data_IF_365916104513
#
_entry.id   IF_365916104513
#
_cell.length_a   1.000
_cell.length_b   1.000
_cell.length_c   1.000
_cell.angle_alpha   90.00
_cell.angle_beta   90.00
_cell.angle_gamma   90.00
#
_symmetry.space_group_name_H-M   'P 1'
#
loop_
_entity.id
_entity.type
_entity.pdbx_description
1 polymer ?
#
# COMPACT_ATOMS: atom_id res chain seq x y z
N UNK A 1 -50.87 -5.81 -1.09
CA UNK A 1 -49.45 -6.02 -0.43
C UNK A 1 -48.37 -6.98 -1.15
N UNK A 2 -49.26 -8.54 -1.51
CA UNK A 2 -48.69 -9.34 -2.27
C UNK A 2 -48.31 -9.12 -3.59
N UNK A 3 -49.28 -8.49 -4.11
CA UNK A 3 -49.10 -8.16 -6.03
C UNK A 3 -48.01 -6.88 -5.67
N UNK A 4 -47.71 -6.16 -5.12
CA UNK A 4 -46.36 -5.20 -4.63
C UNK A 4 -45.07 -5.59 -5.28
N UNK A 5 -45.12 -6.71 -4.25
CA UNK A 5 -43.98 -7.65 -3.65
C UNK A 5 -43.56 -8.41 -5.39
N UNK A 6 -44.39 -9.06 -5.81
CA UNK A 6 -44.49 -9.70 -7.05
C UNK A 6 -43.87 -8.77 -8.49
N UNK A 7 -44.20 -7.33 -8.08
CA UNK A 7 -43.95 -6.54 -9.20
C UNK A 7 -42.73 -5.80 -8.97
N UNK A 8 -42.24 -5.62 -7.76
CA UNK A 8 -40.99 -5.64 -7.46
C UNK A 8 -39.72 -6.44 -7.68
N UNK A 9 -39.91 -7.58 -7.70
CA UNK A 9 -39.26 -8.97 -7.77
C UNK A 9 -39.19 -8.99 -9.27
N UNK A 10 -40.62 -8.85 -10.27
CA UNK A 10 -40.43 -8.71 -11.90
C UNK A 10 -39.58 -7.50 -12.29
N UNK A 11 -39.66 -6.50 -11.70
CA UNK A 11 -38.92 -5.25 -12.12
C UNK A 11 -37.39 -5.70 -11.67
N UNK A 12 -36.91 -6.00 -10.36
CA UNK A 12 -35.56 -6.36 -9.95
C UNK A 12 -34.91 -7.99 -11.08
N UNK A 13 -35.97 -8.81 -11.50
CA UNK A 13 -35.39 -9.93 -12.18
C UNK A 13 -35.23 -9.20 -14.34
N UNK A 14 -35.80 -7.99 -14.38
CA UNK A 14 -35.07 -7.34 -15.60
C UNK A 14 -34.06 -7.05 -15.78
N UNK A 15 -33.87 -6.40 -14.56
CA UNK A 15 -32.72 -5.35 -14.39
C UNK A 15 -31.43 -6.95 -13.76
N UNK A 16 -31.36 -7.24 -13.03
CA UNK A 16 -30.83 -8.64 -13.40
C UNK A 16 -29.99 -9.40 -14.66
N UNK A 17 -31.14 -9.70 -15.38
CA UNK A 17 -31.28 -9.93 -16.83
C UNK A 17 -30.50 -9.43 -17.93
N UNK A 18 -30.50 -7.91 -17.82
CA UNK A 18 -29.60 -6.77 -18.36
C UNK A 18 -28.37 -6.61 -17.75
N UNK A 19 -28.02 -6.93 -16.58
CA UNK A 19 -26.89 -7.06 -15.72
C UNK A 19 -25.97 -7.91 -16.22
N UNK A 20 -26.70 -9.24 -16.66
CA UNK A 20 -26.08 -10.29 -17.32
C UNK A 20 -25.75 -10.57 -18.62
N UNK A 21 -26.23 -9.42 -19.81
CA UNK A 21 -26.22 -9.65 -21.03
C UNK A 21 -24.13 -9.24 -21.36
N UNK A 22 -24.19 -10.42 -22.13
CA UNK A 22 -22.41 -10.42 -22.36
C UNK A 22 -22.16 -8.82 -23.11
N UNK A 23 -20.72 -8.90 -23.31
CA UNK A 23 -19.74 -7.41 -23.29
C UNK A 23 -19.92 -7.57 -24.66
N UNK A 24 -20.42 -9.02 -25.71
CA UNK A 24 -20.60 -8.87 -27.07
C UNK A 24 -21.47 -8.46 -27.67
N UNK A 25 -22.89 -8.05 -26.83
CA UNK A 25 -23.81 -7.65 -27.49
C UNK A 25 -23.85 -5.94 -28.30
N UNK A 26 -24.09 -5.98 -29.71
CA UNK A 26 -24.11 -4.78 -30.23
C UNK A 26 -25.17 -3.52 -29.90
N UNK A 27 -26.18 -3.99 -29.27
CA UNK A 27 -27.00 -3.62 -29.52
C UNK A 27 -27.07 -2.65 -27.52
N UNK A 28 -26.41 -3.17 -27.06
CA UNK A 28 -26.32 -2.80 -25.45
C UNK A 28 -24.48 -2.39 -24.89
N UNK A 29 -25.07 -1.02 -25.47
CA UNK A 29 -23.68 -0.29 -24.71
C UNK A 29 -23.33 -0.06 -23.21
N UNK A 30 -22.15 0.29 -23.45
CA UNK A 30 -21.46 0.91 -22.06
C UNK A 30 -22.87 1.87 -21.12
N UNK A 31 -23.35 2.75 -21.68
CA UNK A 31 -24.23 3.69 -21.32
C UNK A 31 -25.28 3.10 -20.75
N UNK A 32 -25.97 2.25 -21.58
CA UNK A 32 -27.34 1.46 -21.30
C UNK A 32 -26.99 0.73 -19.87
N UNK A 33 -25.46 -0.20 -20.12
CA UNK A 33 -25.04 -1.25 -18.88
C UNK A 33 -25.01 -0.03 -17.52
N UNK A 34 -24.37 0.87 -17.77
CA UNK A 34 -24.49 2.30 -16.31
C UNK A 34 -25.76 2.35 -16.06
N UNK A 35 -26.75 2.77 -16.86
CA UNK A 35 -28.10 3.25 -16.69
C UNK A 35 -29.05 1.62 -15.94
N UNK A 36 -28.64 0.55 -16.63
CA UNK A 36 -29.41 -0.75 -16.01
C UNK A 36 -28.75 -0.67 -14.35
N UNK A 37 -27.32 -0.91 -14.03
CA UNK A 37 -26.93 -0.33 -12.96
C UNK A 37 -27.48 0.18 -11.82
N UNK A 38 -27.33 1.82 -12.65
CA UNK A 38 -27.97 2.94 -11.87
C UNK A 38 -29.16 2.58 -11.19
N UNK A 39 -30.13 2.16 -11.90
CA UNK A 39 -32.05 2.08 -12.02
C UNK A 39 -32.23 0.47 -11.06
N UNK A 40 -30.89 -0.16 -11.16
CA UNK A 40 -31.18 -1.33 -9.91
C UNK A 40 -30.37 -0.46 -8.57
N UNK A 41 -29.56 0.17 -8.44
CA UNK A 41 -29.08 1.00 -7.13
C UNK A 41 -30.27 1.52 -6.72
N UNK A 42 -31.00 2.34 -7.71
CA UNK A 42 -32.37 3.08 -7.21
C UNK A 42 -33.74 1.98 -6.62
N UNK A 43 -33.65 0.62 -7.02
CA UNK A 43 -34.38 -0.08 -6.89
C UNK A 43 -34.31 -0.47 -5.24
N UNK A 44 -32.95 -1.02 -5.41
CA UNK A 44 -32.53 -1.51 -4.34
C UNK A 44 -32.79 -0.82 -2.98
N UNK A 45 -32.44 0.86 -3.05
CA UNK A 45 -32.18 1.88 -2.21
C UNK A 45 -33.63 2.03 -1.86
N UNK A 46 -34.85 1.74 -2.17
CA UNK A 46 -36.03 1.54 -1.64
C UNK A 46 -36.91 0.11 -1.43
N UNK A 47 -36.19 -0.36 -1.84
CA UNK A 47 -36.45 -2.17 -1.64
C UNK A 47 -35.35 -2.66 -0.67
N UNK A 48 -34.53 -2.42 0.23
CA UNK A 48 -33.42 -3.48 0.51
C UNK A 48 -33.46 -4.95 0.33
N UNK A 49 -34.56 -5.42 0.50
CA UNK A 49 -34.81 -6.43 0.28
C UNK A 49 -34.07 -7.64 -0.95
N UNK A 50 -34.23 -6.70 -2.46
CA UNK A 50 -33.70 -6.65 -3.22
C UNK A 50 -31.93 -6.97 -3.65
N UNK A 51 -31.42 -6.18 -2.33
CA UNK A 51 -29.87 -6.32 -2.24
C UNK A 51 -29.73 -7.36 -1.88
N UNK A 52 -30.42 -8.34 -0.85
CA UNK A 52 -29.89 -9.78 -0.76
C UNK A 52 -30.51 -10.25 -1.54
N UNK A 53 -31.40 -10.46 -2.57
CA UNK A 53 -31.49 -11.29 -3.65
C UNK A 53 -30.25 -11.26 -5.16
N UNK A 54 -30.20 -10.00 -4.93
CA UNK A 54 -28.74 -9.68 -5.74
C UNK A 54 -27.59 -10.34 -5.41
N UNK A 55 -27.60 -10.47 -3.82
CA UNK A 55 -26.31 -11.31 -3.36
C UNK A 55 -26.32 -12.34 -3.39
N UNK A 56 -27.75 -13.31 -3.36
CA UNK A 56 -27.58 -14.61 -3.47
C UNK A 56 -27.76 -15.03 -4.89
N UNK A 57 -27.82 -14.01 -6.30
CA UNK A 57 -27.81 -14.91 -7.42
C UNK A 57 -26.95 -14.15 -7.96
N UNK A 58 -25.69 -13.79 -7.39
CA UNK A 58 -24.40 -12.89 -7.96
C UNK A 58 -24.55 -11.61 -8.54
N UNK A 59 -25.53 -11.61 -8.97
CA UNK A 59 -25.88 -9.94 -9.87
C UNK A 59 -24.85 -8.53 -9.48
N UNK A 60 -24.83 -8.58 -8.08
CA UNK A 60 -24.35 -7.66 -7.43
C UNK A 60 -22.42 -8.02 -7.56
N UNK A 61 -21.95 -8.95 -7.25
CA UNK A 61 -20.78 -9.86 -7.31
C UNK A 61 -20.71 -9.41 -8.71
N UNK A 62 -21.21 -9.72 -10.35
CA UNK A 62 -21.09 -9.58 -11.40
C UNK A 62 -20.65 -8.41 -11.83
N UNK A 63 -21.44 -7.09 -11.28
CA UNK A 63 -21.71 -6.06 -11.48
C UNK A 63 -19.83 -5.32 -10.67
N UNK A 64 -20.06 -5.26 -9.41
CA UNK A 64 -18.61 -4.89 -8.84
C UNK A 64 -17.70 -5.36 -9.46
N UNK A 65 -17.20 -6.75 -10.29
CA UNK A 65 -16.20 -7.22 -10.81
C UNK A 65 -16.35 -7.58 -12.22
N UNK A 66 -17.15 -6.52 -12.81
CA UNK A 66 -17.28 -6.02 -14.33
C UNK A 66 -16.16 -5.94 -14.80
N UNK A 67 -16.11 -6.16 -16.49
CA UNK A 67 -14.73 -5.45 -17.14
C UNK A 67 -14.90 -4.39 -17.24
N UNK A 68 -16.17 -3.61 -17.85
CA UNK A 68 -15.79 -1.90 -18.31
C UNK A 68 -16.11 -1.46 -16.59
N UNK A 69 -15.01 -0.98 -16.15
CA UNK A 69 -14.50 0.13 -15.53
C UNK A 69 -15.93 1.20 -15.00
N UNK A 70 -16.77 1.83 -16.23
CA UNK A 70 -17.95 2.64 -15.77
C UNK A 70 -18.38 1.84 -15.09
N UNK A 71 -19.11 0.50 -15.45
CA UNK A 71 -19.93 -0.35 -14.32
C UNK A 71 -19.63 -0.47 -13.27
N UNK A 72 -18.32 -0.58 -13.26
CA UNK A 72 -18.00 -0.84 -11.79
C UNK A 72 -17.94 0.23 -10.68
N UNK A 73 -17.38 1.46 -11.40
CA UNK A 73 -17.79 2.44 -10.88
C UNK A 73 -19.48 3.15 -10.31
N UNK A 74 -20.11 2.87 -11.23
CA UNK A 74 -21.50 3.01 -10.84
C UNK A 74 -22.19 2.54 -9.62
N UNK A 75 -21.37 1.04 -10.13
CA UNK A 75 -22.31 -0.04 -8.43
C UNK A 75 -21.99 0.47 -7.00
N UNK A 76 -20.42 0.81 -7.43
CA UNK A 76 -20.00 1.73 -6.02
C UNK A 76 -20.50 3.03 -5.83
N UNK A 77 -20.89 3.63 -6.46
CA UNK A 77 -21.80 4.90 -6.57
C UNK A 77 -22.49 4.29 -6.11
N UNK A 78 -23.70 3.29 -6.64
CA UNK A 78 -24.58 3.28 -6.21
C UNK A 78 -24.86 2.34 -4.67
N UNK A 79 -23.92 1.72 -4.04
CA UNK A 79 -23.72 1.09 -3.21
C UNK A 79 -23.44 2.26 -2.06
N UNK A 80 -22.96 3.47 -2.14
CA UNK A 80 -22.63 4.81 -1.71
C UNK A 80 -23.52 5.07 -1.39
N UNK A 81 -24.15 5.84 -2.30
CA UNK A 81 -25.91 5.97 -2.14
C UNK A 81 -26.77 5.62 -1.25
N UNK A 82 -26.59 4.12 -1.28
CA UNK A 82 -27.67 3.14 -0.47
C UNK A 82 -27.13 3.32 1.08
N UNK A 83 -25.75 3.05 1.33
CA UNK A 83 -25.15 3.46 2.66
C UNK A 83 -25.73 4.98 3.28
N UNK A 84 -25.31 5.91 2.54
CA UNK A 84 -25.99 7.34 2.58
C UNK A 84 -27.01 7.26 3.17
N UNK A 85 -28.10 6.70 2.27
CA UNK A 85 -29.61 6.82 2.13
C UNK A 85 -30.34 5.91 3.55
N UNK A 86 -29.45 5.18 3.84
CA UNK A 86 -30.19 4.55 4.88
C UNK A 86 -29.83 5.16 6.22
N UNK A 87 -28.47 5.57 6.58
CA UNK A 87 -27.95 6.86 7.14
C UNK A 87 -28.74 7.78 7.68
N UNK A 88 -29.51 8.62 7.11
CA UNK A 88 -30.11 9.39 6.92
C UNK A 88 -31.52 8.75 6.72
N UNK A 89 -32.05 7.90 6.60
CA UNK A 89 -33.01 7.06 6.95
C UNK A 89 -33.70 6.85 8.66
N UNK A 90 -32.28 6.57 9.18
CA UNK A 90 -32.07 5.72 10.56
C UNK A 90 -31.98 7.37 11.53
N UNK A 91 -31.58 8.41 11.13
CA UNK A 91 -31.38 9.75 11.56
C UNK A 91 -32.24 10.69 12.10
N UNK A 92 -33.54 10.41 11.14
CA UNK A 92 -34.52 11.04 10.80
C UNK A 92 -35.72 10.07 11.64
N UNK A 93 -35.42 8.94 11.71
CA UNK A 93 -36.56 7.72 12.80
C UNK A 93 -35.53 7.83 14.42
N UNK A 94 -34.50 8.59 14.53
CA UNK A 94 -34.12 8.45 16.20
C UNK A 94 -34.53 9.93 16.28
N UNK A 95 -34.50 11.30 15.08
CA UNK A 95 -35.35 12.29 15.95
C UNK A 95 -36.79 12.05 16.07
N UNK A 96 -37.41 11.41 15.43
CA UNK A 96 -38.91 11.56 15.52
C UNK A 96 -39.58 10.27 16.96
N UNK A 97 -39.04 9.44 16.87
CA UNK A 97 -39.13 8.64 18.39
C UNK A 97 -38.52 9.39 19.58
N UNK A 98 -38.29 10.20 19.44
CA UNK A 98 -38.21 10.85 20.64
C UNK A 98 -39.80 12.01 21.04
N UNK A 99 -40.76 12.11 20.23
CA UNK A 99 -41.92 12.90 20.27
C UNK A 99 -43.36 11.44 20.44
N UNK A 100 -42.86 10.47 19.83
CA UNK A 100 -44.08 9.24 19.84
C UNK A 100 -43.87 7.90 20.31
N UNK A 101 -44.02 8.02 21.39
CA UNK A 101 -44.25 6.43 21.48
C UNK A 101 -45.59 5.52 20.85
N UNK A 102 -45.20 4.80 20.01
CA UNK A 102 -46.44 3.96 19.53
C UNK A 102 -46.13 3.17 18.33
N UNK A 103 -45.86 2.13 18.46
CA UNK A 103 -46.31 1.01 17.94
C UNK A 103 -44.72 0.48 17.66
N UNK A 104 -44.42 -1.22 18.44
CA UNK A 104 -43.14 -2.15 18.61
C UNK A 104 -43.42 -2.92 17.03
N UNK A 105 -44.36 -2.40 16.09
CA UNK A 105 -44.73 -3.32 14.93
C UNK A 105 -43.42 -3.00 13.67
N UNK A 106 -43.16 -1.82 13.69
CA UNK A 106 -42.48 -1.08 12.70
C UNK A 106 -41.36 -1.00 13.06
N UNK A 107 -40.34 -1.29 14.12
CA UNK A 107 -39.09 -0.83 14.46
C UNK A 107 -38.51 -2.76 14.23
N UNK A 108 -38.95 -3.65 14.10
CA UNK A 108 -37.78 -4.48 13.65
C UNK A 108 -38.03 -5.09 11.95
N UNK A 109 -38.72 -4.65 11.74
CA UNK A 109 -38.59 -4.92 9.90
C UNK A 109 -37.52 -3.72 9.61
N UNK A 110 -37.48 -2.24 10.20
CA UNK A 110 -36.79 -1.66 9.67
C UNK A 110 -35.29 -1.88 10.53
N UNK A 111 -35.22 -2.36 11.53
CA UNK A 111 -34.04 -2.99 12.05
C UNK A 111 -33.57 -4.17 11.08
N UNK A 112 -33.97 -4.48 10.76
CA UNK A 112 -34.23 -5.87 9.74
C UNK A 112 -33.31 -5.15 8.65
N UNK A 113 -33.47 -4.22 7.87
CA UNK A 113 -33.28 -3.42 6.85
C UNK A 113 -31.93 -3.10 6.37
N UNK A 114 -31.81 -2.57 7.64
CA UNK A 114 -30.48 -2.06 8.24
C UNK A 114 -29.67 -3.03 8.20
N UNK A 115 -29.73 -4.11 9.12
CA UNK A 115 -28.73 -5.16 9.22
C UNK A 115 -28.89 -6.05 7.86
N UNK A 116 -29.45 -6.22 6.89
CA UNK A 116 -29.41 -6.83 5.82
C UNK A 116 -28.64 -6.02 5.21
N UNK A 117 -28.69 -4.61 4.71
CA UNK A 117 -27.59 -4.13 4.27
C UNK A 117 -26.58 -3.92 4.47
N UNK A 118 -25.87 -3.97 6.21
CA UNK A 118 -24.96 -4.64 6.79
C UNK A 118 -24.12 -5.72 6.37
N UNK A 119 -25.08 -6.52 6.87
CA UNK A 119 -24.52 -8.03 6.50
C UNK A 119 -24.23 -8.26 4.56
N UNK A 120 -24.99 -7.86 3.50
CA UNK A 120 -24.78 -7.95 2.39
C UNK A 120 -23.29 -7.05 2.08
N UNK A 121 -23.02 -5.92 2.25
CA UNK A 121 -22.03 -5.28 2.12
C UNK A 121 -20.53 -5.91 3.03
N UNK A 122 -20.69 -6.62 3.88
CA UNK A 122 -19.76 -7.01 4.76
C UNK A 122 -19.23 -8.35 3.60
N UNK A 123 -20.35 -9.14 3.29
CA UNK A 123 -19.79 -10.07 2.18
C UNK A 123 -19.58 -9.67 1.00
N UNK A 124 -19.69 -8.55 0.21
CA UNK A 124 -18.94 -7.59 -0.65
C UNK A 124 -17.36 -7.22 -0.65
N UNK A 125 -17.46 -6.91 0.96
CA UNK A 125 -15.73 -6.17 0.84
C UNK A 125 -14.99 -6.73 0.55
N UNK A 126 -14.45 -8.17 0.23
CA UNK A 126 -13.33 -8.92 -0.17
C UNK A 126 -13.07 -7.84 -2.07
N UNK A 127 -14.52 -8.05 -2.78
CA UNK A 127 -14.54 -7.53 -3.55
C UNK A 127 -14.37 -6.07 -3.98
N UNK A 128 -14.53 -5.71 -3.25
CA UNK A 128 -14.77 -3.84 -2.81
C UNK A 128 -13.23 -4.03 -2.66
N UNK A 129 -12.50 -4.36 -2.01
CA UNK A 129 -11.00 -3.93 -1.31
C UNK A 129 -10.25 -4.52 -2.61
N UNK A 130 -10.48 -5.72 -3.16
CA UNK A 130 -10.02 -5.80 -5.06
C UNK A 130 -9.87 -4.52 -6.38
N UNK A 131 -11.67 -4.23 -5.67
CA UNK A 131 -11.18 -3.52 -7.16
C UNK A 131 -10.79 -1.92 -6.51
N UNK A 132 -10.75 -1.87 -5.22
CA UNK A 132 -10.10 -0.59 -4.77
C UNK A 132 -8.98 -0.29 -5.59
N UNK A 133 -7.89 -1.38 -5.71
CA UNK A 133 -6.30 -1.06 -5.67
C UNK A 133 -6.27 -1.51 -7.69
N UNK A 134 -7.30 -1.20 -8.34
CA UNK A 134 -7.69 -1.09 -9.82
C UNK A 134 -6.71 0.47 -10.42
N UNK A 135 -6.26 0.20 -12.16
CA UNK A 135 -5.74 0.85 -12.50
C UNK A 135 -6.74 2.30 -12.70
N UNK A 136 -7.88 2.27 -12.71
CA UNK A 136 -8.57 3.45 -13.20
C UNK A 136 -9.03 4.11 -11.91
N UNK A 137 -8.56 5.39 -11.89
CA UNK A 137 -8.76 6.20 -10.73
C UNK A 137 -9.96 6.50 -10.19
N UNK A 138 -11.49 6.67 -11.20
CA UNK A 138 -12.63 6.70 -10.61
C UNK A 138 -12.96 5.50 -9.92
N UNK A 139 -12.72 4.34 -10.34
CA UNK A 139 -13.33 3.23 -9.38
C UNK A 139 -12.62 3.33 -7.97
N UNK A 140 -11.31 3.65 -7.47
CA UNK A 140 -10.51 3.81 -6.76
C UNK A 140 -11.03 4.70 -5.80
N UNK A 141 -11.55 6.07 -6.23
CA UNK A 141 -11.90 7.11 -5.93
C UNK A 141 -13.21 6.70 -5.29
N UNK A 142 -14.37 5.99 -5.84
CA UNK A 142 -15.30 5.73 -5.36
C UNK A 142 -15.99 4.65 -4.73
N UNK A 143 -14.47 3.01 -4.66
CA UNK A 143 -14.25 2.19 -3.63
C UNK A 143 -13.76 2.95 -2.09
N UNK A 144 -12.82 3.72 -2.43
CA UNK A 144 -12.31 4.24 -1.01
C UNK A 144 -13.38 5.12 -0.30
N UNK A 145 -14.37 5.87 -1.36
CA UNK A 145 -15.58 6.36 -0.34
C UNK A 145 -16.42 5.09 -0.14
N UNK A 146 -17.02 4.45 -0.61
CA UNK A 146 -17.65 3.61 -0.30
C UNK A 146 -16.98 2.56 0.86
N UNK A 147 -16.22 2.09 1.05
CA UNK A 147 -15.42 1.67 2.40
C UNK A 147 -14.97 2.28 3.26
N UNK A 148 -15.03 4.03 3.18
CA UNK A 148 -15.15 4.84 4.27
C UNK A 148 -16.70 4.66 5.08
N UNK A 149 -17.54 5.10 4.19
CA UNK A 149 -18.73 4.57 4.81
C UNK A 149 -18.92 3.48 5.83
N UNK A 150 -18.42 2.45 5.35
CA UNK A 150 -18.65 1.07 5.84
C UNK A 150 -17.63 1.30 7.15
N UNK A 151 -16.36 1.96 7.08
CA UNK A 151 -15.76 1.98 8.59
C UNK A 151 -16.11 2.59 9.26
N UNK A 152 -16.81 4.22 9.22
CA UNK A 152 -17.39 5.19 9.67
C UNK A 152 -18.95 4.65 9.92
N UNK A 153 -19.62 3.92 9.74
CA UNK A 153 -20.93 3.73 10.02
C UNK A 153 -20.44 1.97 10.65
N UNK A 154 -19.31 1.49 11.39
CA UNK A 154 -18.84 0.37 12.21
C UNK A 154 -19.41 -0.66 11.37
N UNK A 155 -19.91 -0.76 10.14
CA UNK A 155 -20.59 -2.25 9.58
C UNK A 155 -19.37 -2.82 9.34
N UNK A 156 -18.17 -2.81 9.39
CA UNK A 156 -17.16 -3.59 8.47
C UNK A 156 -15.67 -3.60 9.99
N UNK A 157 -15.30 -4.52 10.07
CA UNK A 157 -14.30 -4.69 11.01
C UNK A 157 -12.65 -3.92 9.98
N UNK A 158 -11.86 -2.84 10.73
CA UNK A 158 -11.38 -2.01 10.55
C UNK A 158 -10.08 -2.91 9.77
N UNK A 159 -9.69 -3.70 10.47
CA UNK A 159 -8.07 -5.03 10.24
C UNK A 159 -7.84 -5.40 9.21
N UNK A 160 -9.09 -5.46 8.11
CA UNK A 160 -9.08 -6.27 7.02
C UNK A 160 -9.29 -4.80 6.00
N UNK A 161 -9.00 -4.00 6.27
CA UNK A 161 -9.12 -2.67 5.07
C UNK A 161 -7.52 -1.97 5.21
N UNK A 162 -6.93 -1.94 6.53
CA UNK A 162 -5.84 -1.10 6.74
C UNK A 162 -4.60 -1.78 5.90
N UNK A 163 -4.28 -3.17 5.24
CA UNK A 163 -3.42 -3.09 3.78
C UNK A 163 -4.09 -2.41 2.36
N UNK A 164 -4.68 -2.48 2.25
CA UNK A 164 -5.54 -1.61 1.12
C UNK A 164 -5.60 -0.42 1.14
N UNK A 165 -5.64 0.70 2.84
CA UNK A 165 -5.61 2.18 2.68
C UNK A 165 -4.43 2.12 2.87
N UNK A 166 -3.28 1.77 2.89
CA UNK A 166 -1.82 1.90 3.44
C UNK A 166 -1.77 2.01 1.56
N UNK A 167 -1.87 0.87 0.85
CA UNK A 167 -1.77 0.97 -0.82
C UNK A 167 -2.14 1.98 -1.19
N UNK A 168 -3.40 2.58 -0.94
CA UNK A 168 -3.78 3.67 -1.49
C UNK A 168 -3.14 5.49 -0.73
N UNK A 169 -2.61 5.13 -0.32
CA UNK A 169 -1.47 6.23 0.65
C UNK A 169 -0.76 6.45 -0.66
N UNK A 170 -0.23 5.25 -1.15
CA UNK A 170 0.95 5.62 -2.51
C UNK A 170 -0.09 5.42 -4.32
N UNK A 171 -1.34 6.12 -4.08
CA UNK A 171 -1.73 6.41 -5.27
C UNK A 171 -1.10 7.68 -6.37
N UNK A 172 -1.36 7.98 -7.28
CA UNK A 172 -0.96 9.02 -7.91
C UNK A 172 -1.89 10.31 -7.94
N UNK A 173 -3.17 9.87 -7.49
CA UNK A 173 -4.49 10.94 -7.72
C UNK A 173 -4.39 11.05 -5.89
N UNK A 174 -4.10 12.86 -5.35
CA UNK A 174 -4.00 13.59 -4.43
C UNK A 174 -5.37 13.03 -3.32
N UNK A 175 -6.54 13.17 -3.83
CA UNK A 175 -7.54 12.90 -3.52
C UNK A 175 -7.98 11.72 -2.90
N UNK A 176 -7.54 10.51 -3.48
CA UNK A 176 -7.25 9.10 -2.99
C UNK A 176 -6.49 9.18 -2.01
N UNK A 177 -5.31 9.67 -2.07
CA UNK A 177 -4.28 9.45 -0.89
C UNK A 177 -4.49 9.97 0.50
N UNK A 178 -4.98 11.19 0.11
CA UNK A 178 -5.69 12.10 1.11
C UNK A 178 -7.19 11.50 2.04
N UNK A 179 -7.84 10.85 1.05
CA UNK A 179 -9.48 10.24 2.06
C UNK A 179 -8.54 8.93 2.38
N UNK A 180 -7.70 8.17 1.77
CA UNK A 180 -6.78 7.09 2.64
C UNK A 180 -6.15 7.09 3.86
N UNK A 181 -5.37 8.42 3.65
CA UNK A 181 -4.80 8.87 5.15
C UNK A 181 -5.91 8.97 6.48
N UNK A 182 -6.93 9.60 6.00
CA UNK A 182 -7.81 10.26 6.98
C UNK A 182 -8.94 8.68 7.23
N UNK A 183 -8.86 7.82 6.32
CA UNK A 183 -9.46 6.82 7.21
C UNK A 183 -8.43 6.11 8.23
N UNK A 184 -7.32 6.21 8.00
CA UNK A 184 -6.31 5.19 8.68
C UNK A 184 -6.15 6.59 10.05
N UNK A 185 -5.72 7.28 9.81
CA UNK A 185 -6.13 8.36 11.35
C UNK A 185 -7.22 7.91 12.25
N UNK A 186 -8.64 7.94 11.70
CA UNK A 186 -10.10 7.29 11.96
C UNK A 186 -9.22 6.54 13.05
N UNK A 187 -9.24 5.49 12.34
CA UNK A 187 -9.32 3.69 12.90
C UNK A 187 -7.96 4.17 14.17
N UNK A 188 -7.25 4.56 13.73
CA UNK A 188 -6.21 4.84 14.77
C UNK A 188 -6.59 5.33 15.76
N UNK A 189 -7.10 6.77 16.01
CA UNK A 189 -7.74 6.84 16.93
C UNK A 189 -8.90 6.12 17.81
N UNK A 190 -9.62 5.55 17.19
CA UNK A 190 -10.60 5.02 17.84
C UNK A 190 -9.67 3.49 18.40
N UNK A 191 -8.44 2.78 18.09
CA UNK A 191 -7.74 1.59 17.88
C UNK A 191 -6.49 1.56 18.05
N UNK A 192 -5.58 2.47 18.83
CA UNK A 192 -4.09 2.86 18.87
C UNK A 192 -3.01 1.99 18.16
N UNK A 193 -3.04 0.58 18.64
CA UNK A 193 -2.46 -0.33 18.48
C UNK A 193 -2.74 -1.25 17.08
N UNK A 194 -3.74 -1.14 16.25
CA UNK A 194 -4.05 -1.57 15.23
C UNK A 194 -3.54 -1.58 14.06
N UNK A 195 -2.70 -0.13 13.75
CA UNK A 195 -2.49 -0.31 12.27
C UNK A 195 -1.03 -0.77 12.17
N UNK A 196 -0.17 -0.94 13.23
CA UNK A 196 1.21 -1.42 12.94
C UNK A 196 1.27 -2.28 12.58
N UNK A 197 0.84 -3.20 12.62
CA UNK A 197 1.21 -4.93 12.22
C UNK A 197 0.57 -4.59 10.66
N UNK A 198 -0.65 -4.59 10.32
CA UNK A 198 -1.17 -4.92 9.07
C UNK A 198 -0.55 -4.07 8.26
N UNK A 199 -0.23 -2.73 8.46
CA UNK A 199 0.79 -1.57 7.75
C UNK A 199 1.71 -2.28 7.00
N UNK A 200 2.78 -3.20 8.09
CA UNK A 200 3.79 -4.09 7.14
C UNK A 200 3.20 -4.93 5.56
N UNK A 201 2.09 -5.47 5.94
CA UNK A 201 1.25 -5.71 5.05
C UNK A 201 0.64 -5.05 3.43
N UNK A 202 0.18 -3.37 4.08
CA UNK A 202 -0.37 -2.89 3.05
C UNK A 202 1.26 -1.80 2.55
N UNK A 203 2.19 -2.09 2.97
CA UNK A 203 3.83 -1.67 2.65
C UNK A 203 3.90 -2.37 1.53
N UNK A 204 3.24 -4.01 1.35
CA UNK A 204 3.62 -5.15 0.51
C UNK A 204 2.38 -5.23 -0.43
N UNK A 205 1.58 -4.86 -0.23
CA UNK A 205 0.32 -4.29 -1.14
C UNK A 205 0.73 -2.97 -2.11
N UNK A 206 1.31 -1.63 -1.66
CA UNK A 206 1.46 -0.91 -1.65
C UNK A 206 2.15 -1.14 -3.12
N UNK A 207 3.17 -1.54 -2.82
CA UNK A 207 4.15 -2.29 -4.40
C UNK A 207 3.64 -2.67 -5.40
N UNK A 208 2.61 -4.20 -4.92
CA UNK A 208 1.69 -4.54 -5.63
C UNK A 208 0.79 -3.91 -6.50
N UNK A 209 0.10 -2.88 -5.95
CA UNK A 209 -0.48 -1.86 -6.41
C UNK A 209 0.09 -0.60 -7.20
N UNK A 210 1.22 -0.35 -7.01
CA UNK A 210 1.85 0.50 -7.86
C UNK A 210 2.79 -0.05 -8.73
N UNK A 211 2.90 -0.84 -9.24
CA UNK A 211 3.44 -2.00 -10.09
C UNK A 211 2.39 -2.47 -11.29
N UNK A 212 1.57 -2.72 -10.91
CA UNK A 212 0.51 -3.43 -11.79
C UNK A 212 -0.71 -2.47 -12.12
N UNK A 213 -0.75 -1.35 -11.30
CA UNK A 213 -1.43 0.20 -12.21
C UNK A 213 -0.53 0.86 -12.96
N UNK A 214 0.57 1.50 -12.41
CA UNK A 214 1.36 2.24 -12.60
C UNK A 214 2.77 1.79 -13.72
N UNK A 215 3.23 0.97 -13.24
CA UNK A 215 3.97 0.11 -14.26
C UNK A 215 5.03 -0.09 -13.32
N UNK A 216 5.47 0.91 -12.25
CA UNK A 216 6.75 1.32 -11.38
C UNK A 216 6.42 1.95 -9.80
N UNK A 217 6.78 1.02 -8.86
CA UNK A 217 6.78 1.34 -7.40
C UNK A 217 7.41 2.68 -7.53
N UNK A 218 7.02 3.99 -6.60
CA UNK A 218 7.65 4.98 -6.71
C UNK A 218 7.67 5.08 -4.73
N UNK A 219 8.03 5.54 -3.83
CA UNK A 219 8.21 5.71 -2.34
C UNK A 219 7.98 7.50 -2.13
N UNK A 220 8.08 8.28 -3.09
CA UNK A 220 8.47 9.80 -2.60
C UNK A 220 7.80 10.43 -4.23
N UNK A 221 7.00 11.18 -3.71
CA UNK A 221 6.28 12.22 -4.39
C UNK A 221 7.28 13.48 -4.72
N UNK A 222 7.25 13.57 -6.24
CA UNK A 222 8.26 14.40 -6.43
C UNK A 222 7.89 15.27 -6.97
N UNK A 223 6.39 15.61 -6.60
CA UNK A 223 5.85 16.81 -7.60
C UNK A 223 5.72 17.90 -6.39
N UNK A 224 6.26 17.86 -5.28
CA UNK A 224 5.50 18.19 -4.08
C UNK A 224 6.44 18.05 -2.56
N UNK A 225 7.95 18.83 -2.90
CA UNK A 225 8.81 18.27 -1.85
C UNK A 225 9.06 16.89 -1.70
N UNK A 226 10.24 16.76 -1.77
CA UNK A 226 10.56 15.07 -1.39
C UNK A 226 9.89 14.34 -0.44
N UNK A 227 8.98 13.71 -0.93
CA UNK A 227 8.25 13.36 0.71
C UNK A 227 8.25 12.02 0.51
N UNK A 228 8.24 11.19 1.36
CA UNK A 228 7.84 9.94 1.70
C UNK A 228 6.04 9.86 1.52
N UNK A 229 5.61 8.96 0.23
CA UNK A 229 4.23 8.57 0.84
C UNK A 229 3.60 8.44 1.61
N UNK A 230 4.30 7.34 2.48
CA UNK A 230 3.91 6.15 3.67
C UNK A 230 4.34 7.34 4.91
N UNK A 231 4.98 8.34 4.84
CA UNK A 231 5.54 8.97 6.05
C UNK A 231 4.81 10.09 6.92
N UNK A 232 3.38 9.91 5.97
CA UNK A 232 2.16 10.25 6.66
C UNK A 232 1.52 9.42 7.77
N UNK A 233 1.16 8.60 7.65
CA UNK A 233 0.54 7.38 8.02
C UNK A 233 1.73 7.02 9.02
N UNK A 234 2.89 6.75 8.98
CA UNK A 234 4.10 6.66 10.01
C UNK A 234 3.83 7.47 11.20
N UNK A 235 3.79 9.16 10.75
CA UNK A 235 4.30 10.03 12.13
C UNK A 235 2.89 9.50 13.23
N UNK A 236 1.74 9.50 12.37
CA UNK A 236 0.61 9.58 12.71
C UNK A 236 0.70 8.49 13.57
N UNK A 237 0.40 7.41 12.79
CA UNK A 237 0.08 6.27 13.14
C UNK A 237 0.74 5.00 14.58
N UNK A 238 1.99 5.43 13.88
CA UNK A 238 2.87 4.69 14.55
C UNK A 238 4.07 5.29 15.23
N UNK A 239 5.38 6.17 14.74
CA UNK A 239 5.84 7.39 15.38
C UNK A 239 5.62 7.43 16.71
N UNK A 240 4.37 7.85 17.54
CA UNK A 240 4.40 8.00 19.06
C UNK A 240 4.74 6.90 20.17
N UNK A 241 4.48 5.38 19.59
CA UNK A 241 5.24 4.54 20.40
C UNK A 241 6.31 3.55 19.86
N UNK A 242 7.57 3.99 20.97
CA UNK A 242 8.98 3.22 20.52
C UNK A 242 8.55 1.60 20.50
N UNK A 243 7.37 0.85 21.22
CA UNK A 243 7.42 -0.28 20.89
C UNK A 243 6.60 -0.52 19.25
N UNK A 244 5.80 0.11 19.04
CA UNK A 244 5.13 -0.29 17.75
C UNK A 244 6.30 0.30 16.66
N UNK A 245 6.58 1.36 16.63
CA UNK A 245 7.72 1.90 15.76
C UNK A 245 9.01 0.63 15.86
N UNK A 246 9.63 -0.19 16.75
CA UNK A 246 10.36 -1.24 16.76
C UNK A 246 9.93 -2.63 16.16
N UNK A 247 8.69 -2.70 16.67
CA UNK A 247 7.69 -3.72 15.65
C UNK A 247 7.77 -3.36 14.59
N UNK A 248 7.55 -2.25 14.10
CA UNK A 248 7.15 -2.29 12.15
C UNK A 248 8.38 -2.13 11.49
N UNK A 249 9.40 -1.32 12.18
CA UNK A 249 10.62 -1.89 11.47
C UNK A 249 11.55 -3.00 11.28
N UNK A 250 11.11 -4.00 12.57
CA UNK A 250 11.46 -5.69 12.47
C UNK A 250 10.70 -6.17 11.09
N UNK A 251 8.89 -5.80 11.23
CA UNK A 251 8.53 -6.73 10.47
C UNK A 251 8.85 -5.96 8.54
N UNK A 252 9.66 -5.05 8.91
CA UNK A 252 10.14 -4.69 7.15
C UNK A 252 11.07 -5.13 7.05
N UNK A 253 12.28 -4.99 7.93
CA UNK A 253 13.58 -5.48 8.02
C UNK A 253 13.55 -7.15 8.13
N UNK A 254 12.29 -8.14 8.62
CA UNK A 254 12.13 -9.38 7.99
C UNK A 254 11.91 -9.82 7.24
N UNK A 255 11.72 -8.85 5.93
CA UNK A 255 11.62 -9.40 4.59
C UNK A 255 13.11 -9.45 3.90
N UNK A 256 14.20 -8.71 4.66
CA UNK A 256 15.62 -9.16 3.99
C UNK A 256 16.45 -10.53 5.10
N UNK A 257 15.32 -11.07 5.74
CA UNK A 257 15.44 -12.19 6.97
C UNK A 257 15.52 -13.75 5.68
N UNK A 258 16.41 -14.84 5.74
CA UNK A 258 16.41 -15.83 5.13
C UNK A 258 15.19 -16.39 5.38
N UNK A 259 14.71 -16.72 6.61
CA UNK A 259 13.36 -17.49 7.03
C UNK A 259 12.34 -16.48 6.42
N UNK A 260 12.66 -15.18 6.19
CA UNK A 260 11.77 -14.26 6.45
C UNK A 260 10.84 -14.64 4.44
N UNK A 261 9.23 -13.69 4.84
CA UNK A 261 8.22 -14.21 3.63
C UNK A 261 8.94 -13.88 1.88
N UNK A 262 9.77 -13.10 1.60
CA UNK A 262 10.47 -13.27 0.38
C UNK A 262 11.36 -14.35 0.35
N UNK A 263 12.48 -14.79 0.63
CA UNK A 263 13.25 -15.94 0.90
C UNK A 263 12.58 -17.42 0.49
N UNK A 264 11.65 -17.49 1.68
CA UNK A 264 10.81 -19.08 1.91
C UNK A 264 10.18 -18.84 0.59
N UNK A 265 9.31 -17.60 -0.09
CA UNK A 265 8.74 -17.69 -1.49
C UNK A 265 9.70 -17.78 -2.56
N UNK A 266 11.06 -17.65 -2.60
CA UNK A 266 11.76 -17.91 -3.38
C UNK A 266 12.28 -19.17 -3.49
N UNK A 267 12.55 -20.10 -2.09
CA UNK A 267 13.17 -21.11 -1.92
C UNK A 267 11.93 -22.26 -2.95
N UNK A 268 10.74 -21.91 -2.32
CA UNK A 268 9.80 -22.68 -2.95
C UNK A 268 9.42 -22.49 -4.53
N UNK A 269 10.35 -21.76 -5.50
CA UNK A 269 10.12 -21.01 -6.54
C UNK A 269 8.45 -20.43 -6.95
N UNK A 270 8.02 -19.96 -6.22
CA UNK A 270 6.31 -18.84 -5.88
C UNK A 270 7.44 -17.33 -6.75
N UNK A 271 8.95 -17.36 -6.53
CA UNK A 271 8.81 -16.17 -6.55
C UNK A 271 10.08 -16.08 -7.63
N UNK A 272 10.22 -14.92 -9.10
CA UNK A 272 11.47 -14.54 -9.23
C UNK A 272 12.25 -14.15 -8.58
N UNK A 273 13.82 -13.91 -8.79
CA UNK A 273 14.36 -13.28 -7.89
C UNK A 273 14.51 -11.77 -8.48
N UNK A 274 14.34 -11.74 -9.72
CA UNK A 274 14.01 -10.11 -10.10
C UNK A 274 13.14 -9.49 -9.68
N UNK A 275 12.06 -10.00 -9.46
CA UNK A 275 10.87 -9.82 -8.77
C UNK A 275 10.97 -9.11 -6.81
N UNK A 276 11.76 -10.41 -6.54
CA UNK A 276 11.93 -10.26 -4.91
C UNK A 276 12.82 -9.01 -4.95
N UNK A 277 13.87 -8.85 -5.75
CA UNK A 277 14.68 -8.19 -5.64
C UNK A 277 13.99 -6.39 -5.94
N UNK A 278 13.14 -5.97 -6.46
CA UNK A 278 12.06 -5.22 -6.88
C UNK A 278 11.89 -5.01 -5.65
N UNK A 279 10.66 -5.77 -5.16
CA UNK A 279 10.63 -5.75 -3.58
C UNK A 279 11.39 -5.35 -2.29
N UNK A 280 12.22 -5.88 -2.53
CA UNK A 280 13.16 -5.61 -1.33
C UNK A 280 14.01 -3.98 -2.00
N UNK A 281 13.99 -3.71 -2.83
CA UNK A 281 14.60 -2.82 -3.12
C UNK A 281 13.53 -1.34 -2.91
N UNK A 282 12.42 -1.80 -3.08
CA UNK A 282 11.14 -0.96 -2.58
C UNK A 282 11.08 -0.40 -0.99
N UNK A 283 11.44 -2.04 -0.34
CA UNK A 283 11.46 -1.97 1.24
C UNK A 283 12.59 -1.16 2.02
N UNK A 284 13.69 -1.22 0.84
CA UNK A 284 14.89 -0.14 1.82
C UNK A 284 14.64 1.05 1.21
N UNK A 285 14.16 1.83 0.35
CA UNK A 285 13.56 2.55 -0.12
C UNK A 285 12.71 3.33 0.77
N UNK A 286 11.80 2.60 1.24
CA UNK A 286 11.11 3.23 2.26
C UNK A 286 11.13 3.65 3.49
N UNK A 287 12.38 2.46 3.75
CA UNK A 287 13.29 2.55 5.30
C UNK A 287 13.68 3.87 4.87
N UNK A 288 14.86 4.45 4.17
CA UNK A 288 15.48 5.31 3.89
C UNK A 288 15.01 6.49 3.32
N UNK A 289 13.49 7.09 3.04
CA UNK A 289 12.55 7.84 3.09
C UNK A 289 11.90 8.35 4.34
N UNK A 290 11.71 7.47 5.16
CA UNK A 290 10.74 7.37 6.29
C UNK A 290 11.25 8.84 7.16
N UNK A 291 10.17 9.76 7.52
CA UNK A 291 10.23 10.94 8.59
C UNK A 291 10.68 10.66 10.04
N UNK A 292 11.91 10.49 10.05
CA UNK A 292 12.75 9.96 11.38
C UNK A 292 13.07 11.47 11.91
N UNK A 293 12.07 11.68 13.05
CA UNK A 293 11.83 12.95 14.11
C UNK A 293 13.53 12.39 15.24
N UNK A 294 13.31 10.94 15.98
CA UNK A 294 14.33 10.89 16.80
C UNK A 294 15.31 9.84 16.61
N UNK A 295 16.51 10.20 17.30
CA UNK A 295 17.46 9.74 16.45
C UNK A 295 17.54 7.87 16.83
N UNK A 296 17.05 8.02 18.08
CA UNK A 296 16.86 6.51 18.44
C UNK A 296 16.13 5.72 17.12
N UNK A 297 15.39 5.84 16.20
CA UNK A 297 14.48 5.12 15.13
C UNK A 297 15.46 4.64 13.74
N UNK A 298 16.49 5.85 13.30
CA UNK A 298 17.39 5.12 12.25
C UNK A 298 18.35 4.26 13.14
N UNK A 299 19.12 4.69 14.21
CA UNK A 299 19.61 3.98 14.92
C UNK A 299 19.36 2.22 15.63
N UNK A 300 18.26 2.28 15.77
CA UNK A 300 17.40 1.27 15.77
C UNK A 300 17.20 0.15 14.20
N UNK A 301 17.04 0.74 13.71
CA UNK A 301 17.41 0.55 11.84
C UNK A 301 18.87 0.06 11.41
N UNK A 302 19.75 0.78 11.31
CA UNK A 302 20.98 0.56 11.63
C UNK A 302 21.56 -0.49 12.06
N UNK A 303 21.39 -0.68 13.48
CA UNK A 303 21.69 -1.83 14.49
C UNK A 303 21.08 -3.05 14.11
N UNK A 304 20.07 -3.05 14.09
CA UNK A 304 19.15 -4.27 13.56
C UNK A 304 19.89 -4.81 11.64
N UNK A 305 20.10 -4.09 11.08
CA UNK A 305 20.63 -4.63 9.70
C UNK A 305 22.07 -5.09 9.98
N UNK A 306 23.22 -4.38 10.97
CA UNK A 306 24.35 -4.65 10.98
C UNK A 306 24.12 -5.70 12.23
N UNK A 307 23.27 -6.73 12.91
CA UNK A 307 23.46 -7.44 13.63
C UNK A 307 22.58 -8.54 12.52
N UNK A 308 21.69 -8.56 11.48
CA UNK A 308 21.20 -9.43 10.95
C UNK A 308 22.26 -9.45 9.72
N UNK A 309 22.98 -8.56 9.30
CA UNK A 309 24.30 -8.74 8.59
C UNK A 309 25.28 -9.52 9.06
N UNK A 310 25.60 -9.34 10.04
CA UNK A 310 26.85 -9.95 11.08
C UNK A 310 26.24 -11.34 11.41
N UNK A 311 25.19 -11.98 11.39
CA UNK A 311 24.74 -13.13 11.90
C UNK A 311 24.62 -13.72 10.17
N UNK A 312 23.89 -13.47 9.12
CA UNK A 312 24.12 -13.99 7.87
C UNK A 312 25.09 -13.97 6.85
N UNK A 313 25.90 -12.81 6.76
CA UNK A 313 26.98 -12.59 6.58
C UNK A 313 28.04 -13.69 5.76
N UNK A 314 28.25 -13.95 6.77
CA UNK A 314 29.45 -15.05 7.10
C UNK A 314 29.09 -16.19 6.01
N UNK A 315 28.22 -16.85 6.24
CA UNK A 315 27.77 -18.03 5.68
C UNK A 315 27.69 -17.57 4.20
N UNK A 316 26.79 -16.76 3.66
CA UNK A 316 26.83 -16.06 2.50
C UNK A 316 28.14 -16.12 1.32
N UNK A 317 29.05 -15.67 2.94
CA UNK A 317 30.86 -15.35 1.78
C UNK A 317 31.44 -16.46 1.88
N UNK A 318 30.70 -17.84 2.84
CA UNK A 318 32.01 -19.00 2.39
C UNK A 318 30.78 -19.57 0.53
N UNK A 319 29.91 -19.62 0.60
CA UNK A 319 29.26 -20.13 -0.14
C UNK A 319 29.43 -19.21 -1.34
N UNK A 320 29.61 -18.17 -1.67
CA UNK A 320 30.00 -16.98 -2.62
C UNK A 320 31.40 -17.13 -2.93
N UNK A 321 32.50 -17.66 -1.83
CA UNK A 321 34.14 -18.02 -2.23
C UNK A 321 33.78 -19.60 -3.05
N UNK A 322 32.98 -20.44 -2.19
CA UNK A 322 32.88 -21.86 -2.98
C UNK A 322 32.18 -21.58 -4.42
N UNK A 323 31.61 -21.02 -4.80
CA UNK A 323 31.13 -20.76 -6.73
C UNK A 323 32.05 -20.41 -7.31
N UNK A 324 32.35 -18.98 -6.80
CA UNK A 324 33.04 -18.28 -7.60
C UNK A 324 34.64 -18.65 -7.75
N UNK A 325 35.22 -18.79 -6.57
CA UNK A 325 36.96 -19.30 -6.66
C UNK A 325 37.57 -18.19 -4.77
N UNK A 326 38.13 -19.03 -4.89
CA UNK A 326 38.88 -18.40 -3.55
C UNK A 326 39.77 -16.94 -4.15
N UNK A 327 40.61 -16.63 -5.08
CA UNK A 327 40.33 -15.30 -5.70
C UNK A 327 39.89 -14.68 -6.30
N UNK A 328 38.45 -14.84 -6.65
CA UNK A 328 37.58 -13.94 -6.91
C UNK A 328 37.34 -12.48 -6.47
N UNK A 329 38.01 -11.91 -7.44
CA UNK A 329 37.74 -10.37 -6.72
C UNK A 329 36.76 -9.59 -7.75
N UNK A 330 35.97 -8.42 -7.40
CA UNK A 330 35.35 -7.54 -8.33
C UNK A 330 35.61 -7.58 -10.09
N UNK A 331 36.78 -7.65 -9.65
CA UNK A 331 37.85 -7.40 -11.49
C UNK A 331 37.68 -9.12 -11.94
N UNK A 332 37.98 -9.42 -11.16
CA UNK A 332 37.65 -11.04 -12.07
C UNK A 332 36.53 -12.34 -11.86
N UNK A 333 35.24 -11.67 -12.27
CA UNK A 333 34.07 -12.54 -11.91
C UNK A 333 33.86 -13.62 -13.20
N UNK A 334 33.46 -14.51 -12.87
CA UNK A 334 33.36 -15.61 -14.19
C UNK A 334 32.24 -14.95 -14.62
N UNK A 335 32.46 -14.99 -16.52
CA UNK A 335 31.57 -15.05 -17.66
C UNK A 335 30.48 -15.68 -17.13
N UNK A 336 29.13 -15.63 -17.62
CA UNK A 336 27.81 -16.19 -17.13
C UNK A 336 27.22 -16.95 -18.14
N UNK A 337 28.23 -17.85 -18.35
CA UNK A 337 27.35 -18.97 -19.54
C UNK A 337 27.45 -20.35 -18.52
N UNK A 338 27.81 -20.41 -17.37
CA UNK A 338 27.66 -21.47 -16.39
C UNK A 338 26.35 -21.81 -15.88
N UNK A 339 25.80 -23.38 -16.23
CA UNK A 339 24.64 -23.09 -15.75
C UNK A 339 24.56 -23.25 -14.04
N UNK A 340 23.41 -22.50 -13.64
CA UNK A 340 23.49 -23.08 -11.77
C UNK A 340 24.06 -24.04 -10.89
N UNK A 341 25.35 -24.22 -11.06
CA UNK A 341 25.10 -25.77 -10.10
C UNK A 341 23.85 -25.91 -8.82
N UNK A 342 23.33 -27.23 -9.42
CA UNK A 342 22.04 -27.63 -8.49
C UNK A 342 22.07 -27.87 -6.84
N UNK A 343 23.71 -27.88 -6.48
CA UNK A 343 24.34 -27.78 -5.10
C UNK A 343 24.06 -25.80 -4.93
N UNK A 344 23.86 -25.12 -5.44
CA UNK A 344 23.67 -23.77 -4.88
C UNK A 344 22.65 -23.60 -4.48
N UNK A 345 21.12 -24.07 -5.41
CA UNK A 345 20.00 -24.10 -4.79
C UNK A 345 19.51 -24.90 -3.75
N UNK A 346 20.16 -25.97 -3.37
CA UNK A 346 20.16 -26.69 -2.13
C UNK A 346 20.51 -26.32 -0.72
N UNK A 347 21.39 -25.15 -1.40
CA UNK A 347 21.93 -24.69 0.44
C UNK A 347 21.74 -23.71 1.02
N UNK A 348 20.51 -22.19 0.52
CA UNK A 348 19.92 -21.79 0.72
C UNK A 348 19.19 -20.47 0.35
N UNK A 349 18.27 -19.71 0.57
CA UNK A 349 17.73 -19.11 -0.66
C UNK A 349 18.41 -17.61 -0.32
N UNK A 350 19.36 -17.25 0.37
CA UNK A 350 19.72 -15.79 0.42
C UNK A 350 21.08 -16.29 -0.92
N UNK A 351 22.06 -17.35 -0.57
CA UNK A 351 22.61 -18.05 -1.41
C UNK A 351 22.16 -17.64 -2.67
N UNK A 352 21.55 -18.37 -2.78
CA UNK A 352 20.52 -18.79 -4.23
C UNK A 352 20.36 -17.74 -4.88
N UNK A 353 19.72 -16.53 -4.37
CA UNK A 353 19.26 -14.95 -4.35
C UNK A 353 20.77 -14.12 -4.59
N UNK A 354 21.55 -14.49 -3.96
CA UNK A 354 23.05 -13.63 -4.19
C UNK A 354 23.25 -14.01 -5.16
N UNK A 355 23.60 -15.70 -5.53
CA UNK A 355 24.30 -16.47 -6.69
C UNK A 355 23.33 -15.84 -7.98
N UNK A 356 21.76 -15.23 -7.67
CA UNK A 356 21.26 -15.72 -9.27
C UNK A 356 21.70 -13.86 -9.19
N UNK A 357 21.66 -12.79 -8.50
CA UNK A 357 22.27 -11.38 -8.94
C UNK A 357 23.24 -11.61 -9.85
N UNK A 358 24.10 -12.83 -9.26
CA UNK A 358 25.80 -12.31 -9.75
C UNK A 358 25.56 -13.18 -11.24
N UNK A 359 24.47 -13.96 -11.68
CA UNK A 359 24.60 -14.70 -12.90
C UNK A 359 23.83 -13.90 -13.99
N UNK A 360 22.52 -13.16 -13.43
CA UNK A 360 21.84 -11.83 -14.23
C UNK A 360 22.65 -11.08 -15.07
N UNK A 361 23.42 -11.45 -16.19
CA UNK A 361 23.39 -10.49 -16.94
C UNK A 361 22.33 -9.25 -17.18
N UNK A 362 22.87 -7.76 -17.50
CA UNK A 362 21.87 -6.98 -17.30
C UNK A 362 20.98 -6.93 -19.06
N UNK A 363 20.13 -7.89 -19.38
CA UNK A 363 19.70 -8.04 -20.84
C UNK A 363 17.58 -8.44 -21.23
N UNK A 364 17.62 -7.64 -21.86
CA UNK A 364 16.34 -7.40 -22.69
C UNK A 364 15.70 -8.87 -22.85
N UNK A 365 14.37 -8.93 -22.75
CA UNK A 365 13.60 -9.75 -23.94
C UNK A 365 12.95 -11.19 -23.89
N UNK A 366 12.00 -11.20 -23.25
CA UNK A 366 10.72 -12.17 -24.01
C UNK A 366 11.29 -13.76 -23.71
N UNK A 367 9.64 -14.82 -23.27
CA UNK A 367 8.54 -14.88 -23.72
C UNK A 367 7.72 -16.40 -22.88
N UNK A 368 6.71 -16.07 -22.76
CA UNK A 368 5.80 -17.19 -22.48
C UNK A 368 5.48 -17.85 -21.19
N UNK A 369 4.76 -17.76 -20.48
CA UNK A 369 3.66 -18.40 -20.04
C UNK A 369 3.88 -20.27 -19.34
N UNK A 370 2.78 -20.73 -18.53
CA UNK A 370 1.56 -20.24 -17.77
C UNK A 370 2.20 -21.22 -16.37
N UNK A 371 0.47 -20.94 -15.37
CA UNK A 371 -0.49 -21.61 -14.59
C UNK A 371 0.38 -21.96 -13.03
N UNK A 372 -0.71 -21.87 -12.21
CA UNK A 372 -1.14 -22.00 -10.64
C UNK A 372 -1.13 -23.48 -10.37
N UNK A 373 -0.63 -23.43 -8.48
CA UNK A 373 -1.55 -23.23 -7.30
C UNK A 373 -0.94 -23.57 -6.19
N UNK A 374 -1.75 -22.75 -4.63
CA UNK A 374 -2.02 -23.18 -3.93
C UNK A 374 -0.71 -22.74 -2.50
N UNK A 375 -1.11 -22.26 -1.76
CA UNK A 375 -1.16 -21.22 -0.15
C UNK A 375 -0.16 -21.38 0.54
N UNK A 376 0.19 -20.68 2.00
CA UNK A 376 0.17 -19.46 2.18
C UNK A 376 1.55 -18.32 2.35
N UNK A 377 1.01 -17.14 2.77
CA UNK A 377 1.44 -15.88 2.45
C UNK A 377 1.11 -15.13 1.11
N UNK A 378 -0.14 -14.76 0.50
CA UNK A 378 0.02 -14.12 -0.50
C UNK A 378 1.35 -13.62 -1.74
N UNK A 379 2.05 -14.48 -1.27
CA UNK A 379 2.88 -13.96 -2.58
C UNK A 379 2.02 -14.30 -4.32
N UNK A 380 1.23 -14.96 -4.14
CA UNK A 380 1.11 -15.10 -5.05
C UNK A 380 0.20 -13.68 -6.18
N UNK A 381 0.07 -12.72 -5.50
CA UNK A 381 -0.24 -11.91 -6.51
C UNK A 381 0.69 -11.39 -6.92
N UNK A 382 1.90 -11.52 -6.71
CA UNK A 382 3.47 -10.91 -7.03
C UNK A 382 3.35 -11.45 -8.61
N UNK A 383 2.97 -12.79 -9.04
CA UNK A 383 3.32 -13.18 -10.38
C UNK A 383 2.03 -12.56 -11.28
N UNK A 384 1.11 -12.49 -10.92
CA UNK A 384 0.08 -11.74 -11.74
C UNK A 384 0.68 -10.17 -11.98
N UNK A 385 1.02 -9.41 -11.62
CA UNK A 385 1.59 -8.27 -11.58
C UNK A 385 2.06 -8.03 -12.71
N UNK A 386 3.31 -8.87 -13.89
CA UNK A 386 4.12 -8.22 -14.55
C UNK A 386 3.77 -9.14 -16.07
N UNK A 387 2.57 -8.34 -16.29
CA UNK A 387 2.34 -8.35 -17.99
C UNK A 387 3.06 -6.92 -18.27
N UNK A 388 4.23 -7.09 -19.06
CA UNK A 388 4.51 -6.26 -20.11
C UNK A 388 5.60 -5.46 -19.84
N UNK A 389 7.01 -6.13 -20.09
CA UNK A 389 8.35 -5.43 -19.77
C UNK A 389 8.02 -4.15 -20.13
N UNK A 390 9.00 -3.23 -19.05
CA UNK A 390 9.85 -2.17 -19.85
C UNK A 390 10.76 -2.08 -18.58
N UNK A 391 12.13 -2.31 -19.06
CA UNK A 391 13.38 -2.73 -18.48
C UNK A 391 13.39 -1.26 -17.37
N UNK A 392 13.30 -2.25 -15.94
CA UNK A 392 14.04 -1.54 -14.80
C UNK A 392 15.29 -0.96 -15.21
N UNK A 393 15.88 0.05 -15.46
CA UNK A 393 17.38 0.50 -15.25
C UNK A 393 17.52 0.37 -14.00
N UNK A 394 17.92 -1.04 -13.18
CA UNK A 394 17.94 -1.29 -11.96
C UNK A 394 19.55 -0.14 -11.93
N UNK A 395 19.74 0.94 -10.92
CA UNK A 395 20.50 1.48 -10.80
C UNK A 395 21.53 1.62 -9.23
N UNK A 396 21.69 -0.44 -9.41
CA UNK A 396 22.56 -0.95 -8.60
C UNK A 396 23.75 -0.39 -8.90
N UNK A 397 24.69 -0.15 -10.28
CA UNK A 397 25.46 0.62 -11.10
C UNK A 397 25.87 1.97 -10.29
N UNK A 398 24.52 2.69 -9.94
CA UNK A 398 24.54 3.84 -9.40
C UNK A 398 24.31 3.93 -7.74
N UNK A 399 24.63 3.14 -7.17
CA UNK A 399 25.17 2.57 -6.00
C UNK A 399 26.03 3.07 -5.73
N UNK A 400 26.85 4.39 -5.57
CA UNK A 400 28.13 4.58 -4.90
C UNK A 400 28.60 3.90 -3.95
N UNK A 401 29.02 2.98 -3.51
CA UNK A 401 29.76 2.44 -2.36
C UNK A 401 30.17 3.63 -1.40
N UNK A 402 29.51 4.24 -0.76
CA UNK A 402 30.13 4.91 0.05
C UNK A 402 31.09 4.35 1.47
N UNK A 403 31.50 3.30 0.78
CA UNK A 403 32.49 2.64 1.35
C UNK A 403 33.76 2.91 2.16
N UNK A 404 34.49 3.55 1.45
CA UNK A 404 35.33 4.88 2.01
C UNK A 404 35.10 5.69 3.06
N UNK A 405 33.75 6.53 3.10
CA UNK A 405 33.47 7.33 3.53
C UNK A 405 32.78 6.88 4.85
N UNK A 406 31.95 5.85 4.80
CA UNK A 406 31.65 4.93 6.27
C UNK A 406 32.08 4.61 6.89
N UNK A 407 33.95 4.15 6.52
CA UNK A 407 34.17 3.88 6.86
C UNK A 407 35.76 4.66 7.29
N UNK A 408 35.87 5.57 7.03
CA UNK A 408 36.10 7.26 7.73
C UNK A 408 35.01 7.57 8.81
N UNK A 409 33.66 7.69 8.32
CA UNK A 409 32.84 8.20 9.92
C UNK A 409 32.66 7.04 10.68
N UNK A 410 32.81 5.49 10.71
CA UNK A 410 33.27 4.68 11.75
C UNK A 410 34.52 4.53 12.40
N UNK A 411 35.17 4.76 11.41
CA UNK A 411 36.77 5.28 12.26
C UNK A 411 36.81 6.68 13.06
N UNK A 412 36.20 7.54 12.67
CA UNK A 412 36.31 8.79 13.25
C UNK A 412 35.12 8.94 14.89
N UNK A 413 33.98 7.55 14.60
CA UNK A 413 33.27 7.18 15.80
C UNK A 413 33.49 6.47 16.73
N UNK A 414 34.80 5.74 16.26
CA UNK A 414 35.55 4.92 17.53
C UNK A 414 36.76 6.03 17.82
N UNK A 415 37.27 6.70 17.18
CA UNK A 415 38.34 7.57 17.50
C UNK A 415 37.29 8.08 18.56
N UNK A 416 36.39 9.17 18.38
CA UNK A 416 34.85 9.81 19.16
C UNK A 416 35.38 9.15 20.34
N UNK A 417 34.71 7.85 20.65
CA UNK A 417 34.46 6.72 21.43
C UNK A 417 35.52 6.85 22.36
N UNK A 418 37.40 6.42 21.72
CA UNK A 418 38.08 5.98 22.98
C UNK A 418 38.58 7.37 23.29
N UNK A 419 38.07 8.70 23.07
CA UNK A 419 38.83 9.90 23.35
C UNK A 419 37.54 10.95 23.85
N UNK A 420 36.54 10.71 24.70
CA UNK A 420 35.33 11.32 25.26
C UNK A 420 36.07 12.32 25.59
N UNK A 421 37.52 12.23 26.23
CA UNK A 421 38.03 14.02 26.36
C UNK A 421 37.93 15.11 25.74
N UNK A 422 38.29 14.46 24.00
CA UNK A 422 38.34 15.68 22.69
C UNK A 422 37.17 15.49 22.58
N UNK A 423 36.26 15.05 22.29
CA UNK A 423 34.68 15.35 21.75
C UNK A 423 34.02 16.68 22.79
N UNK A 424 34.65 16.88 23.87
CA UNK A 424 33.99 17.77 24.57
C UNK A 424 34.58 19.40 24.73
N UNK A 425 35.45 19.50 23.29
CA UNK A 425 36.05 20.58 22.94
C UNK A 425 35.63 21.28 21.15
N UNK A 426 34.32 20.79 21.03
CA UNK A 426 33.65 20.54 19.70
C UNK A 426 33.51 22.64 19.57
N UNK A 427 33.92 23.49 18.89
CA UNK A 427 33.56 24.46 18.49
C UNK A 427 32.87 25.49 18.81
N UNK A 428 33.52 26.52 19.56
CA UNK A 428 32.54 27.41 19.26
C UNK A 428 32.12 28.27 18.19
N UNK A 429 30.97 28.31 17.74
CA UNK A 429 30.34 28.72 16.21
C UNK A 429 31.14 30.00 16.61
N UNK A 430 31.47 30.58 15.02
CA UNK A 430 32.43 31.85 15.06
C UNK A 430 30.84 32.67 15.00
N UNK A 431 31.03 33.58 15.80
CA UNK A 431 29.95 35.12 16.45
C UNK A 431 29.95 35.70 14.96
N UNK A 432 28.55 35.90 14.57
CA UNK A 432 28.54 37.02 13.24
C UNK A 432 28.88 38.19 14.00
N UNK A 433 29.95 38.43 12.95
CA UNK A 433 30.88 39.93 13.11
C UNK A 433 29.76 41.15 12.92
N UNK A 434 28.91 41.79 13.46
CA UNK A 434 28.65 42.89 12.82
C UNK A 434 29.30 44.19 12.45
N UNK A 435 29.24 44.39 11.55
CA UNK A 435 30.09 45.44 11.04
C UNK A 435 29.67 46.92 11.61
N UNK A 436 30.59 47.09 12.11
CA UNK A 436 30.22 48.37 12.88
C UNK A 436 31.78 49.22 12.58
N UNK A 437 31.71 50.19 11.74
CA UNK A 437 32.73 50.98 11.22
C UNK A 437 31.81 51.69 9.73
N UNK A 438 31.64 52.78 10.12
CA UNK A 438 32.71 54.11 11.23
C UNK A 438 31.99 55.62 10.38
N UNK A 439 31.30 56.21 11.21
CA UNK A 439 30.89 57.55 10.73
C UNK A 439 31.68 58.44 10.39
N UNK A 440 32.22 58.91 8.87
CA UNK A 440 33.02 60.03 8.68
C UNK A 440 32.06 61.16 8.48
N UNK A 441 31.83 62.64 9.15
CA UNK A 441 31.52 63.56 9.02
C UNK A 441 32.44 64.03 8.09
N UNK A 442 31.16 64.60 6.79
CA UNK A 442 31.62 65.66 6.06
C UNK A 442 30.25 66.30 5.64
N UNK A 443 29.58 67.59 6.65
CA UNK A 443 28.83 68.96 5.96
C UNK A 443 28.12 68.86 4.49
N UNK A 444 27.33 69.67 4.76
CA UNK A 444 26.21 70.65 3.60
C UNK A 444 25.45 69.43 2.84
N UNK A 445 23.96 69.45 3.13
CA UNK A 445 23.23 71.11 2.88
C UNK A 445 21.91 70.52 2.68
N UNK A 446 20.87 71.25 3.28
CA UNK A 446 19.54 71.56 3.38
C UNK A 446 18.86 70.73 2.26
N UNK A 447 17.87 70.15 2.54
CA UNK A 447 16.06 70.47 1.69
C UNK A 447 15.19 69.36 2.02
N UNK A 448 14.36 69.44 3.07
CA UNK A 448 12.60 69.41 3.12
C UNK A 448 12.06 68.58 1.82
N UNK A 449 11.28 67.72 2.32
CA UNK A 449 9.78 67.70 1.94
C UNK A 449 9.90 66.04 0.87
N UNK A 450 8.33 65.48 1.58
CA UNK A 450 7.69 64.40 1.28
C UNK A 450 7.50 63.26 1.10
#
# INVERSE_FOLDING_TARGET
MYLFVQLVEMVYDVYARYCNVPNSHVHFNDALRVKTVQGLGYLVQKNPRMLLKAQQDHTLQTMILHPDPKVRTQILASLTDLLQGEEARLEKLHATQGTKVGKDQVQGDQEGDASLIGGVMQAQLPNMLKVATQKEASIRTQAIACIGLLLTQGLIAPMQCIPTLVALETDQLASVRDTAYLHLVAIHSKFPNMVSGPAIQGIFSSYQFQTRAFGKAIVCDTDNVVRCYLGRMYRTCIQGNRSQRHAFFNGLLGAFRERGPVFTALAANRLTPAVALGYLTYVAQVLSAMPYDVEDEPLYVVYTINRDVALGLGCVCVFVKKYLGDDTTLDNLPEPDAPIKPEVAAVGPTAFALALLANETPVSRTTAAHDSTLIPMNVDDITMAVVGGTGMSNGWTQLKLLGEAAAQDQAQLDFDWEHPQLTKKKAKLPKRGGQRKRKQANDEDENDLF
#
